data_IF_652201781123
#
_entry.id   IF_652201781123
#
_cell.length_a   1.000
_cell.length_b   1.000
_cell.length_c   1.000
_cell.angle_alpha   90.00
_cell.angle_beta   90.00
_cell.angle_gamma   90.00
#
_symmetry.space_group_name_H-M   'P 1'
#
loop_
_entity.id
_entity.type
_entity.pdbx_description
1 polymer ?
#
# COMPACT_ATOMS: atom_id res chain seq x y z
N UNK A 1 -72.21 -48.07 7.42
CA UNK A 1 -72.11 -47.36 6.34
C UNK A 1 -70.85 -46.46 6.20
N UNK A 2 -69.77 -46.77 5.28
CA UNK A 2 -68.41 -46.63 5.27
C UNK A 2 -66.94 -46.11 6.23
N UNK A 3 -65.97 -47.50 6.24
CA UNK A 3 -65.26 -47.21 5.67
C UNK A 3 -63.89 -46.54 5.12
N UNK A 4 -63.03 -46.99 6.21
CA UNK A 4 -61.28 -47.03 6.14
C UNK A 4 -60.66 -45.45 5.78
N UNK A 5 -59.56 -45.05 6.43
CA UNK A 5 -58.44 -45.17 5.92
C UNK A 5 -57.05 -44.83 6.47
N UNK A 6 -56.60 -45.71 6.79
CA UNK A 6 -54.87 -45.44 7.70
C UNK A 6 -54.72 -44.44 6.52
N UNK A 7 -53.39 -43.46 7.71
CA UNK A 7 -52.47 -43.23 7.05
C UNK A 7 -51.59 -42.59 7.54
N UNK A 8 -50.58 -43.64 7.93
CA UNK A 8 -49.39 -43.18 8.84
C UNK A 8 -48.46 -42.14 7.80
N UNK A 9 -48.35 -41.11 8.00
CA UNK A 9 -46.75 -39.96 8.06
C UNK A 9 -45.46 -40.21 8.87
N UNK A 10 -44.53 -40.85 8.81
CA UNK A 10 -43.47 -40.41 9.14
C UNK A 10 -43.17 -38.93 9.93
N UNK A 11 -42.76 -38.55 11.02
CA UNK A 11 -42.16 -37.26 11.31
C UNK A 11 -40.82 -37.73 11.12
N UNK A 12 -40.06 -36.90 10.16
CA UNK A 12 -38.78 -36.55 9.77
C UNK A 12 -38.15 -35.66 11.03
N UNK A 13 -37.73 -35.97 11.63
CA UNK A 13 -37.12 -35.01 12.70
C UNK A 13 -35.48 -34.60 11.91
N UNK A 14 -35.67 -33.21 11.58
CA UNK A 14 -34.79 -32.27 10.54
C UNK A 14 -33.67 -32.04 11.71
N UNK A 15 -32.71 -33.06 11.75
CA UNK A 15 -31.21 -32.81 12.49
C UNK A 15 -31.17 -31.33 11.92
N UNK A 16 -30.89 -30.38 12.31
CA UNK A 16 -30.26 -29.20 11.20
C UNK A 16 -28.63 -29.49 11.85
N UNK A 17 -27.44 -29.24 10.95
CA UNK A 17 -26.42 -29.21 11.21
C UNK A 17 -25.85 -27.94 12.25
N UNK A 18 -25.29 -28.09 13.20
CA UNK A 18 -24.68 -26.37 13.45
C UNK A 18 -23.80 -25.84 12.62
N UNK A 19 -23.58 -25.69 12.12
CA UNK A 19 -22.67 -24.88 11.72
C UNK A 19 -21.90 -24.01 12.85
N UNK A 20 -20.97 -24.70 13.23
CA UNK A 20 -20.07 -24.00 13.55
C UNK A 20 -18.85 -23.35 13.01
N UNK A 21 -18.53 -22.32 12.32
CA UNK A 21 -17.57 -21.64 11.85
C UNK A 21 -17.67 -19.92 12.39
N UNK A 22 -16.11 -19.76 12.49
CA UNK A 22 -16.08 -18.21 12.66
C UNK A 22 -15.45 -17.75 13.87
N UNK A 23 -14.42 -17.43 14.70
CA UNK A 23 -13.35 -17.55 13.28
C UNK A 23 -11.99 -16.82 14.26
N UNK A 24 -11.38 -17.77 13.81
CA UNK A 24 -9.85 -18.02 14.05
C UNK A 24 -8.97 -17.18 13.28
N UNK A 25 -9.48 -15.64 14.09
CA UNK A 25 -8.76 -14.66 14.16
C UNK A 25 -7.10 -14.38 14.32
N UNK A 26 -6.26 -15.27 13.27
CA UNK A 26 -4.81 -14.95 13.58
C UNK A 26 -4.86 -13.48 13.35
N UNK A 27 -3.28 -12.55 13.79
CA UNK A 27 -2.82 -11.83 13.79
C UNK A 27 -2.44 -11.59 12.33
N UNK A 28 -2.37 -10.06 11.34
CA UNK A 28 -2.20 -10.23 10.06
C UNK A 28 -0.61 -10.63 10.07
N UNK A 29 -0.20 -11.59 8.96
CA UNK A 29 1.09 -11.85 8.73
C UNK A 29 1.91 -10.71 8.27
N UNK A 30 2.57 -9.94 8.70
CA UNK A 30 3.69 -9.21 7.90
C UNK A 30 3.98 -9.63 6.76
N UNK A 31 3.60 -9.13 5.25
CA UNK A 31 4.30 -9.60 4.42
C UNK A 31 5.70 -9.56 4.34
N UNK A 32 6.35 -10.74 3.73
CA UNK A 32 7.64 -11.00 3.07
C UNK A 32 8.08 -10.62 2.23
N UNK A 33 8.97 -9.95 2.01
CA UNK A 33 9.61 -8.66 0.84
C UNK A 33 10.78 -9.64 0.14
N UNK A 34 10.59 -10.36 -0.42
CA UNK A 34 11.75 -10.44 -1.26
C UNK A 34 12.93 -9.28 -2.07
N UNK A 35 14.00 -8.81 -1.96
CA UNK A 35 14.21 -7.41 -2.66
C UNK A 35 14.88 -8.00 -4.01
N UNK A 36 15.26 -9.35 -4.33
CA UNK A 36 15.51 -9.56 -5.63
C UNK A 36 17.10 -9.25 -6.00
N UNK A 37 17.10 -8.79 -6.98
CA UNK A 37 18.19 -8.14 -7.41
C UNK A 37 19.72 -7.07 -6.66
N UNK A 38 18.10 -6.53 -5.72
CA UNK A 38 18.46 -4.88 -5.22
C UNK A 38 18.36 -5.02 -3.62
N UNK A 39 19.06 -5.74 -2.94
CA UNK A 39 18.89 -6.13 -1.49
C UNK A 39 19.52 -4.76 -0.90
N UNK A 40 20.21 -3.63 -1.34
CA UNK A 40 20.41 -2.51 -0.96
C UNK A 40 19.29 -1.65 -0.57
N UNK A 41 18.06 -2.09 -1.38
CA UNK A 41 16.68 -0.99 -1.32
C UNK A 41 16.10 -1.14 0.08
N UNK A 42 16.38 -2.63 0.55
CA UNK A 42 15.92 -2.48 1.96
C UNK A 42 15.94 -2.30 2.93
N UNK A 43 14.81 -1.47 3.91
CA UNK A 43 15.32 -0.22 4.85
C UNK A 43 15.94 -1.21 6.07
N UNK A 44 16.82 -0.30 6.25
CA UNK A 44 17.36 -0.59 7.62
C UNK A 44 16.62 -0.57 8.35
N UNK A 45 16.48 -0.94 9.87
CA UNK A 45 16.25 -0.79 11.12
C UNK A 45 15.78 0.90 11.73
N UNK A 46 16.61 1.29 11.37
CA UNK A 46 17.08 2.97 12.20
C UNK A 46 16.05 3.41 10.36
N UNK A 47 16.10 3.74 9.39
CA UNK A 47 15.25 4.03 8.38
C UNK A 47 13.53 3.65 8.74
N UNK A 48 13.40 2.21 9.11
CA UNK A 48 12.01 1.65 9.79
C UNK A 48 11.48 2.59 10.74
N UNK A 49 12.03 2.68 11.44
CA UNK A 49 11.34 3.42 13.06
C UNK A 49 11.50 5.06 13.00
N UNK A 50 12.55 5.48 11.55
CA UNK A 50 12.99 7.05 11.49
C UNK A 50 11.43 7.38 10.53
N UNK A 51 10.81 6.43 9.83
CA UNK A 51 9.90 6.61 9.25
C UNK A 51 8.13 6.65 9.82
N UNK A 52 8.20 5.27 10.61
CA UNK A 52 6.92 5.13 11.31
C UNK A 52 6.91 6.50 12.37
N UNK A 53 7.93 7.04 12.81
CA UNK A 53 7.69 8.35 14.07
C UNK A 53 7.35 9.55 12.63
N UNK A 54 7.30 9.11 11.68
CA UNK A 54 6.82 10.71 11.00
C UNK A 54 5.44 10.26 10.68
N UNK A 55 5.07 8.97 10.22
CA UNK A 55 3.70 8.43 10.09
C UNK A 55 2.89 8.70 11.40
N UNK A 56 3.73 8.26 12.81
CA UNK A 56 2.75 8.75 13.92
C UNK A 56 2.39 9.76 14.15
N UNK A 57 3.52 10.59 13.86
CA UNK A 57 2.92 12.24 14.45
C UNK A 57 2.02 12.57 13.22
N UNK A 58 2.20 12.07 12.22
CA UNK A 58 0.94 12.76 10.97
C UNK A 58 -0.31 12.55 11.55
N UNK A 59 -0.57 10.92 11.79
CA UNK A 59 -1.82 10.38 12.55
C UNK A 59 -2.06 11.03 13.85
N UNK A 60 -1.17 11.63 14.80
CA UNK A 60 -1.91 12.21 15.68
C UNK A 60 -2.32 13.66 15.36
N UNK A 61 -2.29 14.28 13.98
CA UNK A 61 -3.05 15.64 13.65
C UNK A 61 -4.32 15.06 12.54
N UNK A 62 -4.06 13.39 11.86
CA UNK A 62 -5.37 13.21 10.98
C UNK A 62 -5.76 11.53 11.50
N UNK A 63 -6.63 11.21 12.05
CA UNK A 63 -7.28 10.65 12.94
C UNK A 63 -7.59 9.62 12.29
N UNK A 64 -7.65 8.63 12.40
CA UNK A 64 -7.97 7.26 11.55
C UNK A 64 -9.25 7.32 11.52
N UNK A 65 -10.06 7.18 10.06
CA UNK A 65 -11.61 7.16 9.88
C UNK A 65 -11.85 5.84 10.60
N UNK A 66 -13.21 6.32 10.70
CA UNK A 66 -14.85 4.84 11.14
C UNK A 66 -14.26 3.93 10.53
N UNK A 67 -13.36 2.42 10.88
CA UNK A 67 -13.09 1.29 9.86
C UNK A 67 -14.74 0.95 9.23
N UNK A 68 -15.89 0.77 10.57
CA UNK A 68 -17.35 0.33 9.95
C UNK A 68 -17.73 0.90 9.69
N UNK A 69 -17.65 2.68 9.18
CA UNK A 69 -18.67 3.62 8.93
C UNK A 69 -17.84 4.51 8.11
N UNK A 70 -16.96 4.57 7.36
CA UNK A 70 -15.79 5.32 6.94
C UNK A 70 -16.12 4.91 5.29
N UNK A 71 -16.89 5.82 4.15
CA UNK A 71 -16.58 5.94 2.93
C UNK A 71 -15.11 5.64 2.05
N UNK A 72 -15.12 4.72 1.17
CA UNK A 72 -14.13 4.47 0.21
C UNK A 72 -12.96 5.82 0.22
N UNK A 73 -14.33 6.90 -0.34
CA UNK A 73 -13.81 8.37 -0.56
C UNK A 73 -12.86 9.02 0.65
N UNK A 74 -13.71 8.75 1.74
CA UNK A 74 -13.25 9.55 3.13
C UNK A 74 -11.45 8.44 3.39
N UNK A 75 -11.75 7.22 3.04
CA UNK A 75 -10.29 6.68 3.35
C UNK A 75 -9.18 6.93 2.18
N UNK A 76 -9.75 7.64 0.92
CA UNK A 76 -8.73 7.96 0.10
C UNK A 76 -8.29 8.96 0.32
N UNK A 77 -9.27 9.88 0.70
CA UNK A 77 -8.86 11.48 1.88
C UNK A 77 -7.95 11.56 2.81
N UNK A 78 -8.08 10.31 3.51
CA UNK A 78 -7.25 10.16 4.36
C UNK A 78 -6.27 9.96 4.00
N UNK A 79 -5.73 8.99 3.29
CA UNK A 79 -4.83 8.75 2.52
C UNK A 79 -4.03 9.37 2.45
N UNK A 80 -4.38 10.36 1.42
CA UNK A 80 -3.92 11.60 1.05
C UNK A 80 -3.47 12.51 1.77
N UNK A 81 -3.76 12.88 2.92
CA UNK A 81 -3.62 13.58 3.57
C UNK A 81 -2.80 12.94 4.76
N UNK A 82 -2.93 12.09 5.02
CA UNK A 82 -1.07 11.62 5.68
C UNK A 82 0.14 11.50 5.06
N UNK A 83 -0.32 10.90 3.65
CA UNK A 83 1.17 11.44 2.80
C UNK A 83 1.64 12.46 2.65
N UNK A 84 0.73 13.30 2.07
CA UNK A 84 0.87 14.58 2.52
C UNK A 84 1.51 15.47 3.43
N UNK A 85 1.08 14.79 4.72
CA UNK A 85 1.61 15.36 5.92
C UNK A 85 3.29 14.67 5.85
N UNK A 86 3.42 13.35 5.84
CA UNK A 86 4.81 12.93 5.83
C UNK A 86 5.49 13.33 4.89
N UNK A 87 5.12 13.52 3.72
CA UNK A 87 6.02 14.08 2.48
C UNK A 87 6.76 15.91 2.99
N UNK A 88 5.63 16.44 3.37
CA UNK A 88 6.09 17.39 3.72
C UNK A 88 7.12 17.84 5.10
N UNK A 89 6.41 16.89 5.96
CA UNK A 89 7.51 16.55 7.29
C UNK A 89 8.96 16.36 6.78
N UNK A 90 9.03 15.15 5.86
CA UNK A 90 10.70 14.88 5.32
C UNK A 90 11.29 15.86 4.60
N UNK A 91 10.66 17.02 4.32
CA UNK A 91 10.81 17.89 3.03
C UNK A 91 11.37 17.80 1.54
N UNK A 92 10.58 16.96 0.89
CA UNK A 92 10.10 16.43 -0.22
C UNK A 92 9.26 17.68 -1.10
N UNK A 93 9.03 18.73 -0.81
CA UNK A 93 8.75 19.94 -1.83
C UNK A 93 9.57 20.98 -1.24
N UNK A 94 10.10 21.94 -2.37
CA UNK A 94 10.75 22.80 -2.04
C UNK A 94 9.75 23.91 -1.54
N UNK A 95 10.25 25.07 -1.41
CA UNK A 95 9.43 26.86 -0.57
C UNK A 95 8.33 26.78 -1.46
N UNK A 96 8.37 26.42 -2.60
CA UNK A 96 7.42 26.57 -4.00
C UNK A 96 5.66 25.58 -3.99
N UNK A 97 6.11 24.82 -3.34
CA UNK A 97 5.57 23.32 -2.82
C UNK A 97 5.84 22.27 -4.30
N UNK A 98 6.67 22.03 -4.89
CA UNK A 98 7.68 21.58 -6.36
C UNK A 98 8.19 20.13 -5.33
N UNK A 99 7.10 19.12 -5.95
CA UNK A 99 8.47 18.06 -5.52
C UNK A 99 9.67 17.88 -5.98
N UNK A 100 10.82 17.81 -4.94
CA UNK A 100 11.96 17.30 -5.60
C UNK A 100 12.78 16.31 -5.77
N UNK A 101 12.49 16.04 -7.53
CA UNK A 101 12.59 14.96 -8.24
C UNK A 101 14.45 14.43 -8.15
N UNK A 102 15.26 15.83 -7.95
CA UNK A 102 16.34 16.00 -8.00
C UNK A 102 17.11 15.22 -6.74
N UNK A 103 16.38 15.55 -5.75
CA UNK A 103 16.60 14.50 -4.07
C UNK A 103 16.24 13.21 -4.66
N UNK A 104 15.04 12.95 -5.23
CA UNK A 104 14.78 11.08 -5.37
C UNK A 104 15.48 10.35 -6.63
N UNK A 105 16.34 11.12 -7.22
CA UNK A 105 17.29 10.87 -8.28
C UNK A 105 18.86 10.23 -7.28
N UNK A 106 18.90 11.03 -6.01
CA UNK A 106 19.93 11.36 -5.83
C UNK A 106 20.01 10.22 -4.34
N UNK A 107 18.42 9.51 -4.01
CA UNK A 107 18.19 9.01 -3.51
C UNK A 107 18.96 7.70 -4.05
N UNK A 108 17.99 7.22 -4.86
CA UNK A 108 18.76 6.32 -6.56
C UNK A 108 19.99 6.38 -6.40
N UNK A 109 21.12 7.15 -6.25
CA UNK A 109 22.03 7.25 -6.51
C UNK A 109 22.67 6.64 -4.95
N UNK A 110 22.39 7.12 -4.09
CA UNK A 110 22.91 6.38 -3.00
C UNK A 110 22.99 5.27 -2.69
N UNK A 111 21.79 4.28 -2.61
CA UNK A 111 21.65 3.48 -2.68
C UNK A 111 22.60 2.35 -3.32
N UNK A 112 23.55 2.98 -3.93
CA UNK A 112 24.52 1.72 -4.92
C UNK A 112 23.97 0.41 -4.80
N UNK A 113 23.33 0.71 -5.95
CA UNK A 113 22.50 -0.49 -6.74
C UNK A 113 24.24 -0.74 -7.64
N UNK A 114 24.11 -2.16 -8.35
CA UNK A 114 24.02 -2.39 -9.38
C UNK A 114 24.37 -1.43 -10.46
N UNK A 115 25.83 -1.12 -11.19
CA UNK A 115 26.00 0.07 -12.23
C UNK A 115 25.04 0.00 -13.43
N UNK A 116 24.75 -1.16 -13.62
CA UNK A 116 23.57 -1.99 -14.86
C UNK A 116 22.28 -1.21 -14.08
N UNK A 117 21.70 -2.13 -12.82
CA UNK A 117 20.39 -1.54 -12.40
C UNK A 117 19.96 -0.06 -12.25
N UNK A 118 21.31 0.82 -11.57
CA UNK A 118 21.45 1.87 -11.67
C UNK A 118 20.69 2.88 -12.65
N UNK A 119 21.82 2.58 -14.23
CA UNK A 119 21.49 3.28 -15.48
C UNK A 119 19.97 2.56 -15.25
N UNK A 120 19.05 1.29 -15.27
CA UNK A 120 18.21 1.51 -15.98
C UNK A 120 17.36 2.05 -15.09
N UNK A 121 17.31 2.06 -13.59
CA UNK A 121 16.73 3.28 -12.93
C UNK A 121 16.02 4.13 -12.85
N UNK A 122 17.32 5.15 -13.38
CA UNK A 122 17.74 6.10 -13.38
C UNK A 122 16.81 6.49 -14.76
N UNK A 123 16.99 5.60 -15.56
CA UNK A 123 15.98 6.23 -17.14
C UNK A 123 14.72 5.71 -16.27
N UNK A 124 14.58 5.20 -15.78
CA UNK A 124 13.03 4.86 -15.51
C UNK A 124 12.64 6.19 -14.66
N UNK A 125 13.06 7.08 -13.90
CA UNK A 125 13.16 8.21 -13.02
C UNK A 125 12.85 9.11 -14.02
N UNK A 126 13.77 9.46 -15.12
CA UNK A 126 13.45 10.12 -16.21
C UNK A 126 11.80 10.21 -16.71
N UNK A 127 11.64 8.96 -17.56
CA UNK A 127 10.75 8.67 -17.77
C UNK A 127 9.27 9.11 -16.89
N UNK A 128 9.25 8.71 -15.33
CA UNK A 128 8.29 8.84 -14.85
C UNK A 128 8.38 10.84 -14.19
N UNK A 129 9.20 11.06 -13.67
CA UNK A 129 9.13 12.03 -13.93
C UNK A 129 8.10 13.12 -14.99
N UNK A 130 9.01 12.94 -16.48
CA UNK A 130 8.60 13.33 -17.15
C UNK A 130 6.73 13.09 -17.33
N UNK A 131 6.41 11.74 -17.38
CA UNK A 131 4.75 11.58 -17.10
C UNK A 131 4.19 12.41 -16.15
N UNK A 132 4.23 12.35 -15.10
CA UNK A 132 4.01 13.44 -13.78
C UNK A 132 3.69 14.49 -14.22
N UNK A 133 4.98 15.06 -14.47
CA UNK A 133 5.00 16.29 -14.78
C UNK A 133 4.16 16.78 -15.83
N UNK A 134 3.93 16.17 -17.03
CA UNK A 134 3.05 16.24 -17.91
C UNK A 134 1.44 15.77 -18.17
N UNK A 135 1.57 15.40 -16.97
CA UNK A 135 0.07 14.51 -16.87
C UNK A 135 -0.73 15.79 -15.51
N UNK A 136 0.05 16.12 -14.70
CA UNK A 136 -0.78 16.63 -13.34
C UNK A 136 -0.31 18.17 -13.27
N UNK A 137 -0.66 19.01 -12.63
CA UNK A 137 -0.22 20.38 -12.52
C UNK A 137 -0.34 20.37 -10.67
N UNK A 138 -0.87 19.68 -10.34
CA UNK A 138 -1.12 19.91 -8.54
C UNK A 138 0.13 18.76 -8.48
N UNK A 139 0.93 18.93 -7.43
CA UNK A 139 1.74 18.12 -6.67
C UNK A 139 1.64 17.03 -6.20
N UNK A 140 0.23 16.88 -5.77
CA UNK A 140 0.21 15.45 -5.17
C UNK A 140 -0.27 14.37 -6.40
N UNK A 141 -0.91 14.88 -7.54
CA UNK A 141 -1.57 13.82 -8.22
C UNK A 141 0.17 13.79 -9.09
N UNK A 142 0.60 14.53 -9.03
CA UNK A 142 2.14 14.49 -9.73
C UNK A 142 3.20 13.37 -8.83
N UNK A 143 3.67 13.39 -7.58
CA UNK A 143 4.17 12.43 -6.79
C UNK A 143 3.36 11.15 -6.21
N UNK A 144 1.72 11.00 -6.45
CA UNK A 144 1.40 9.62 -6.63
C UNK A 144 1.72 9.05 -7.69
N UNK A 145 1.56 9.65 -8.84
CA UNK A 145 1.83 9.13 -9.94
C UNK A 145 3.25 8.52 -10.89
N UNK A 146 3.96 9.57 -9.84
CA UNK A 146 5.62 9.41 -10.04
C UNK A 146 5.54 8.24 -9.29
N UNK A 147 5.62 8.21 -8.23
CA UNK A 147 5.72 7.25 -7.07
C UNK A 147 5.34 5.72 -7.75
N UNK A 148 3.80 5.87 -7.89
CA UNK A 148 3.59 4.40 -8.49
C UNK A 148 4.21 3.89 -9.84
N UNK A 149 4.50 5.05 -10.59
CA UNK A 149 5.52 4.43 -11.91
C UNK A 149 7.07 3.69 -11.41
N UNK A 150 7.25 4.90 -10.59
CA UNK A 150 8.70 4.13 -10.36
C UNK A 150 8.39 2.67 -9.29
N UNK A 151 7.99 2.89 -7.99
CA UNK A 151 7.60 1.55 -7.80
C UNK A 151 7.57 0.12 -8.75
N UNK A 152 7.01 0.88 -9.75
CA UNK A 152 6.26 -0.38 -10.52
C UNK A 152 8.03 -1.02 -11.20
N UNK A 153 8.08 0.42 -11.97
CA UNK A 153 9.39 -0.43 -12.69
C UNK A 153 10.90 -0.72 -11.69
N UNK A 154 11.26 -0.36 -10.66
CA UNK A 154 11.87 -0.81 -9.29
C UNK A 154 11.63 -2.19 -9.17
N UNK A 155 10.48 -2.71 -8.87
CA UNK A 155 10.13 -3.69 -8.92
C UNK A 155 10.15 -5.06 -9.77
N UNK A 156 10.16 -4.33 -11.40
CA UNK A 156 10.35 -5.39 -12.60
C UNK A 156 11.72 -5.61 -12.78
N UNK A 157 12.45 -4.54 -12.75
CA UNK A 157 13.77 -4.51 -12.69
C UNK A 157 15.13 -5.45 -11.92
N UNK A 158 14.34 -4.81 -10.58
CA UNK A 158 14.96 -5.44 -9.37
C UNK A 158 13.99 -7.10 -9.31
N UNK A 159 13.40 -7.22 -9.61
CA UNK A 159 12.76 -8.73 -9.45
C UNK A 159 12.09 -8.68 -7.99
N UNK A 160 11.49 -8.01 -7.79
CA UNK A 160 11.05 -7.54 -6.19
C UNK A 160 9.50 -8.53 -6.04
N UNK A 161 9.08 -9.02 -5.08
CA UNK A 161 8.22 -9.88 -4.51
C UNK A 161 7.48 -9.91 -3.40
N UNK A 162 5.97 -9.81 -3.45
CA UNK A 162 5.87 -9.76 -2.04
C UNK A 162 4.71 -11.18 -1.74
N UNK A 163 5.47 -11.70 -0.32
CA UNK A 163 5.04 -12.83 -0.09
C UNK A 163 3.50 -12.67 1.19
N UNK A 164 2.92 -13.30 0.88
CA UNK A 164 1.88 -12.91 1.70
C UNK A 164 1.61 -14.30 2.50
#
# INVERSE_FOLDING_TARGET
MKVFVLAAFVGLALAAPQAQQGASGGAPKNPIIEWGKCNQLKPSEGERTSKAAVVDKCLQQLPLPDPEKASQAEIDKHRESVTTCALKAEGWFDDKGVYKFDRARNEIKNKKLDSEIESQVLVKHDECQKEATEKHTDFINQVQLYQACMDYNISQICGIKVMV
#
